data_IF_366521091017
#
_entry.id   IF_366521091017
#
_cell.length_a   1.000
_cell.length_b   1.000
_cell.length_c   1.000
_cell.angle_alpha   90.00
_cell.angle_beta   90.00
_cell.angle_gamma   90.00
#
_symmetry.space_group_name_H-M   'P 1'
#
loop_
_entity.id
_entity.type
_entity.pdbx_description
1 polymer ?
#
# COMPACT_ATOMS: atom_id res chain seq x y z
N UNK A 1 -41.14 -53.21 -0.10
CA UNK A 1 -41.47 -51.71 0.72
C UNK A 1 -39.85 -51.27 1.29
N UNK A 2 -39.21 -50.66 0.51
CA UNK A 2 -38.04 -50.14 0.45
C UNK A 2 -37.51 -49.02 1.60
N UNK A 3 -37.13 -48.51 2.82
CA UNK A 3 -36.47 -47.68 3.72
C UNK A 3 -35.77 -47.00 2.93
N UNK A 4 -35.94 -45.79 3.00
CA UNK A 4 -35.37 -44.47 1.84
C UNK A 4 -34.41 -44.11 3.68
N UNK A 5 -33.56 -44.61 3.64
CA UNK A 5 -32.47 -43.62 4.79
C UNK A 5 -31.72 -41.99 4.41
N UNK A 6 -32.40 -40.89 5.10
CA UNK A 6 -32.21 -39.89 4.38
C UNK A 6 -30.39 -39.60 5.26
N UNK A 7 -29.56 -39.70 4.34
CA UNK A 7 -28.43 -38.85 5.07
C UNK A 7 -28.42 -37.77 4.98
N UNK A 8 -28.53 -36.79 6.26
CA UNK A 8 -27.89 -35.49 5.90
C UNK A 8 -26.69 -35.35 6.15
N UNK A 9 -26.20 -35.06 5.06
CA UNK A 9 -24.63 -34.73 4.73
C UNK A 9 -24.61 -33.61 5.80
N UNK A 10 -24.03 -33.25 6.96
CA UNK A 10 -23.62 -32.21 7.49
C UNK A 10 -22.23 -32.14 6.84
N UNK A 11 -22.25 -30.83 5.54
CA UNK A 11 -21.23 -30.08 5.49
C UNK A 11 -20.80 -29.03 6.35
N UNK A 12 -19.24 -28.79 7.05
CA UNK A 12 -19.37 -27.39 7.68
C UNK A 12 -19.11 -26.53 6.56
N UNK A 13 -20.08 -25.54 7.68
CA UNK A 13 -19.93 -24.24 6.80
C UNK A 13 -18.49 -23.88 6.76
N UNK A 14 -18.25 -23.83 5.84
CA UNK A 14 -16.63 -23.25 6.01
C UNK A 14 -17.04 -21.38 5.62
N UNK A 15 -16.26 -20.99 6.45
CA UNK A 15 -16.89 -18.94 6.36
C UNK A 15 -16.11 -18.65 5.06
N UNK A 16 -16.55 -19.03 3.63
CA UNK A 16 -15.05 -18.37 2.62
C UNK A 16 -15.67 -16.59 3.17
N UNK A 17 -14.46 -16.36 3.75
CA UNK A 17 -14.45 -14.55 3.52
C UNK A 17 -14.67 -14.27 2.03
N UNK A 18 -15.70 -13.34 1.74
CA UNK A 18 -15.40 -12.73 0.34
C UNK A 18 -14.23 -12.56 0.00
N UNK A 19 -13.46 -12.74 -1.39
CA UNK A 19 -12.60 -12.65 -1.60
C UNK A 19 -12.44 -11.20 -1.89
N UNK A 20 -12.33 -10.36 -0.81
CA UNK A 20 -11.74 -8.25 -0.67
C UNK A 20 -10.48 -8.43 -0.51
N UNK A 21 -9.77 -8.97 -1.49
CA UNK A 21 -8.29 -8.75 -1.32
C UNK A 21 -8.05 -8.64 -2.85
N UNK A 22 -7.74 -7.53 -3.45
CA UNK A 22 -6.90 -7.30 -4.49
C UNK A 22 -7.87 -6.89 -6.13
N UNK A 23 -7.40 -7.26 -7.45
CA UNK A 23 -8.07 -7.55 -8.40
C UNK A 23 -8.66 -9.13 -8.46
N UNK A 24 -9.76 -9.27 -8.50
CA UNK A 24 -10.66 -10.26 -8.52
C UNK A 24 -10.44 -11.46 -9.42
N UNK A 25 -8.81 -11.23 -10.05
CA UNK A 25 -7.94 -12.00 -10.71
C UNK A 25 -6.60 -11.54 -10.48
N UNK A 26 -5.56 -12.25 -11.16
CA UNK A 26 -3.76 -11.58 -11.17
C UNK A 26 -4.35 -10.86 -12.08
N UNK A 27 -4.56 -9.65 -12.43
CA UNK A 27 -4.25 -8.31 -12.68
C UNK A 27 -3.13 -8.06 -12.87
N UNK A 28 -3.09 -8.35 -14.30
CA UNK A 28 -1.23 -8.50 -14.49
C UNK A 28 -0.79 -6.42 -14.63
N UNK A 29 -1.84 -5.21 -13.86
CA UNK A 29 -1.44 -4.06 -13.52
C UNK A 29 -2.87 -3.48 -13.15
N UNK A 30 -2.80 -2.20 -12.42
CA UNK A 30 -3.74 -1.28 -12.08
C UNK A 30 -4.93 -1.49 -13.14
N UNK A 31 -6.12 -1.84 -12.50
CA UNK A 31 -7.55 -2.23 -13.97
C UNK A 31 -7.31 -0.55 -14.40
N UNK A 32 -7.54 -0.57 -15.84
CA UNK A 32 -8.40 0.91 -16.37
C UNK A 32 -9.80 1.24 -16.26
N UNK A 33 -10.31 2.01 -15.75
CA UNK A 33 -11.98 2.12 -16.22
C UNK A 33 -12.47 3.70 -16.02
N UNK A 34 -13.56 3.98 -15.08
CA UNK A 34 -14.39 5.20 -15.80
C UNK A 34 -13.65 6.32 -14.51
N UNK A 35 -12.42 5.94 -13.49
CA UNK A 35 -12.11 6.90 -12.78
C UNK A 35 -10.08 6.66 -13.76
N UNK A 36 -9.74 6.23 -14.26
CA UNK A 36 -8.67 6.53 -15.40
C UNK A 36 -8.09 7.91 -15.12
N UNK A 37 -6.87 8.15 -14.92
CA UNK A 37 -6.29 9.68 -14.40
C UNK A 37 -6.99 10.64 -13.41
N UNK A 38 -7.47 9.78 -12.69
CA UNK A 38 -8.53 10.52 -11.34
C UNK A 38 -7.58 10.39 -10.03
N UNK A 39 -7.41 11.24 -9.44
CA UNK A 39 -6.81 10.94 -7.83
C UNK A 39 -8.15 11.35 -6.74
N UNK A 40 -7.67 10.38 -5.91
CA UNK A 40 -8.61 9.82 -5.38
C UNK A 40 -8.36 10.08 -3.53
N UNK A 41 -8.63 11.10 -2.94
CA UNK A 41 -7.63 11.36 -1.48
C UNK A 41 -9.13 10.48 -0.37
N UNK A 42 -8.49 9.27 0.37
CA UNK A 42 -9.49 9.26 1.15
C UNK A 42 -9.08 9.26 2.46
N UNK A 43 -10.25 8.80 3.43
CA UNK A 43 -9.46 9.42 5.02
C UNK A 43 -11.08 8.86 5.55
N UNK A 44 -10.90 8.00 6.34
CA UNK A 44 -11.95 7.35 7.54
C UNK A 44 -11.89 8.87 8.76
N UNK A 45 -13.02 9.38 9.11
CA UNK A 45 -13.15 10.78 10.08
C UNK A 45 -13.30 10.00 11.52
N UNK A 46 -13.11 8.82 12.32
CA UNK A 46 -13.52 8.65 13.00
C UNK A 46 -12.22 7.37 13.70
N UNK A 47 -12.03 6.86 14.83
CA UNK A 47 -11.49 5.68 15.30
C UNK A 47 -10.62 6.05 16.71
N UNK A 48 -9.69 5.00 17.05
CA UNK A 48 -8.84 5.31 17.98
C UNK A 48 -8.46 6.50 18.37
N UNK A 49 -9.01 7.43 19.08
CA UNK A 49 -7.90 9.20 19.36
C UNK A 49 -7.83 8.94 20.67
N UNK A 50 -7.03 10.37 21.40
CA UNK A 50 -6.53 9.94 22.39
C UNK A 50 -6.94 11.28 23.22
N UNK A 51 -7.94 11.05 24.30
CA UNK A 51 -8.41 11.60 25.10
C UNK A 51 -7.62 13.13 25.65
N UNK A 52 -6.13 13.37 26.06
CA UNK A 52 -5.58 13.69 26.48
C UNK A 52 -5.03 13.06 28.02
N UNK A 53 -5.89 12.12 28.01
CA UNK A 53 -5.86 10.91 29.25
C UNK A 53 -5.16 9.44 29.29
N UNK A 54 -6.52 9.30 27.70
CA UNK A 54 -6.18 7.79 27.38
C UNK A 54 -7.07 7.95 26.10
N UNK A 55 -6.55 6.42 25.32
CA UNK A 55 -7.18 6.30 24.32
C UNK A 55 -8.41 5.63 24.24
N UNK A 56 -9.47 6.18 23.09
CA UNK A 56 -10.94 6.10 23.58
C UNK A 56 -11.41 5.91 22.07
N UNK A 57 -12.42 5.36 21.89
CA UNK A 57 -13.57 5.74 20.92
C UNK A 57 -14.92 6.66 21.18
N UNK A 58 -15.22 7.48 20.49
CA UNK A 58 -15.94 8.54 20.74
C UNK A 58 -17.68 8.23 20.76
N UNK A 59 -17.77 6.40 20.15
CA UNK A 59 -18.92 6.15 20.26
C UNK A 59 -19.00 4.99 20.91
N UNK A 60 -20.26 4.32 21.90
CA UNK A 60 -20.26 3.48 22.48
C UNK A 60 -20.65 2.44 21.53
N UNK A 61 -20.43 1.15 22.05
CA UNK A 61 -21.32 -0.03 21.48
C UNK A 61 -22.55 0.00 21.42
N UNK A 62 -23.27 0.51 20.26
CA UNK A 62 -24.95 0.34 20.36
C UNK A 62 -25.41 -0.31 19.14
N UNK A 63 -26.74 -1.45 19.22
CA UNK A 63 -27.00 -2.19 18.41
C UNK A 63 -25.95 -3.52 18.07
N UNK A 64 -24.94 -4.01 18.64
CA UNK A 64 -23.90 -4.40 18.25
C UNK A 64 -22.90 -4.31 17.79
N UNK A 65 -22.70 -2.98 17.29
CA UNK A 65 -21.72 -1.99 16.24
C UNK A 65 -21.57 -1.29 17.25
N UNK A 66 -20.30 -0.59 16.77
CA UNK A 66 -19.42 0.94 17.13
C UNK A 66 -19.42 1.70 15.57
N UNK A 67 -20.03 2.77 15.90
CA UNK A 67 -19.93 3.88 14.82
C UNK A 67 -18.18 4.33 14.40
N UNK A 68 -17.29 4.05 15.23
CA UNK A 68 -16.15 4.49 14.87
C UNK A 68 -15.24 3.61 14.20
N UNK A 69 -15.76 2.50 13.68
CA UNK A 69 -15.32 1.61 12.79
C UNK A 69 -16.20 1.43 11.30
N UNK A 70 -17.22 1.70 11.68
CA UNK A 70 -18.10 1.97 10.25
C UNK A 70 -17.37 2.42 8.83
N UNK A 71 -17.22 3.83 9.65
CA UNK A 71 -16.32 4.99 8.69
C UNK A 71 -15.31 4.47 7.86
N UNK A 72 -14.09 3.31 8.68
CA UNK A 72 -13.39 2.67 8.34
C UNK A 72 -13.13 1.37 7.18
N UNK A 73 -14.30 0.95 7.58
CA UNK A 73 -14.54 -0.10 6.76
C UNK A 73 -15.29 0.21 5.29
N UNK A 74 -16.36 1.10 5.58
CA UNK A 74 -16.97 2.05 4.55
C UNK A 74 -15.51 2.57 3.53
N UNK A 75 -14.58 3.38 4.09
CA UNK A 75 -13.50 4.04 3.20
C UNK A 75 -12.66 2.72 2.28
N UNK A 76 -12.17 1.38 3.15
CA UNK A 76 -11.89 0.48 2.50
C UNK A 76 -12.41 0.14 1.68
N UNK A 77 -13.98 -0.45 1.15
CA UNK A 77 -14.47 -0.53 0.17
C UNK A 77 -14.42 0.67 -1.34
N UNK A 78 -14.70 1.64 -0.47
CA UNK A 78 -14.68 2.63 -1.67
C UNK A 78 -13.45 2.96 -2.20
N UNK A 79 -11.98 2.96 -1.36
CA UNK A 79 -11.10 3.03 -1.76
C UNK A 79 -10.33 1.65 -2.86
N UNK A 80 -10.97 0.60 -2.74
CA UNK A 80 -10.69 -0.41 -3.34
C UNK A 80 -11.33 -0.53 -4.50
N UNK A 81 -13.00 0.20 -5.25
CA UNK A 81 -13.28 0.26 -5.91
C UNK A 81 -12.87 1.32 -6.65
N UNK A 82 -12.77 2.10 -6.23
CA UNK A 82 -11.54 3.55 -7.17
C UNK A 82 -10.73 2.76 -7.97
N UNK A 83 -9.92 2.17 -6.82
CA UNK A 83 -8.55 1.44 -7.39
C UNK A 83 -8.75 0.59 -8.62
N UNK A 84 -10.07 -0.27 -8.67
CA UNK A 84 -10.24 -0.69 -9.57
C UNK A 84 -10.91 -0.15 -10.74
N UNK A 85 -11.46 1.23 -10.47
CA UNK A 85 -12.26 2.06 -11.77
C UNK A 85 -10.70 2.43 -12.14
N UNK A 86 -9.76 2.61 -11.85
CA UNK A 86 -8.70 2.69 -12.73
C UNK A 86 -8.34 4.17 -11.81
N UNK A 87 -8.60 4.58 -10.39
CA UNK A 87 -8.22 6.25 -9.89
C UNK A 87 -6.77 5.97 -8.96
N UNK A 88 -5.83 6.63 -9.36
CA UNK A 88 -4.56 7.40 -8.11
C UNK A 88 -5.40 6.99 -6.77
N UNK A 89 -5.19 6.36 -5.86
CA UNK A 89 -5.46 6.16 -4.48
C UNK A 89 -5.16 6.94 -3.68
N UNK A 90 -4.67 7.87 -2.98
CA UNK A 90 -4.18 8.13 -2.01
C UNK A 90 -4.94 8.18 -0.40
N UNK A 91 -4.44 7.61 0.22
CA UNK A 91 -4.94 7.16 1.44
C UNK A 91 -4.54 7.53 2.60
N UNK A 92 -5.18 8.95 3.61
CA UNK A 92 -4.80 9.49 4.61
C UNK A 92 -4.57 8.06 5.83
N UNK A 93 -5.73 6.99 6.03
CA UNK A 93 -5.52 6.21 6.71
C UNK A 93 -5.61 4.89 6.31
N UNK A 94 -4.43 4.03 6.42
CA UNK A 94 -4.14 2.99 6.05
C UNK A 94 -5.59 1.85 5.03
N UNK A 95 -5.17 1.49 3.92
CA UNK A 95 -6.21 0.12 3.84
C UNK A 95 -6.62 -0.69 3.77
N UNK A 96 -7.42 -1.35 4.42
CA UNK A 96 -7.48 -2.58 4.89
C UNK A 96 -6.87 -3.07 6.34
N UNK A 97 -6.80 -4.44 6.64
CA UNK A 97 -6.24 -4.60 8.55
C UNK A 97 -5.08 -5.32 8.85
N UNK A 98 -4.21 -5.39 7.72
CA UNK A 98 -2.67 -6.14 8.35
C UNK A 98 -2.14 -5.12 8.71
N UNK A 99 -1.92 -6.10 10.16
CA UNK A 99 -1.00 -5.24 11.06
C UNK A 99 0.26 -5.69 11.26
N UNK A 100 0.83 -6.18 10.56
CA UNK A 100 1.86 -6.58 10.23
C UNK A 100 2.42 -4.83 9.19
N UNK A 101 3.59 -4.86 9.47
CA UNK A 101 4.47 -4.02 8.33
C UNK A 101 5.80 -4.24 8.23
N UNK A 102 6.23 -3.94 6.91
CA UNK A 102 7.38 -3.34 6.86
C UNK A 102 7.54 -2.50 5.84
N UNK A 103 8.39 -1.92 6.62
CA UNK A 103 8.96 -0.46 5.41
C UNK A 103 10.26 -0.67 4.86
N UNK A 104 10.59 -0.17 3.94
CA UNK A 104 11.57 0.00 3.46
C UNK A 104 11.96 1.36 2.89
N UNK A 105 13.23 1.71 3.53
CA UNK A 105 13.70 3.03 2.90
C UNK A 105 15.17 2.61 1.82
N UNK A 106 15.10 3.65 1.04
CA UNK A 106 16.12 3.81 0.00
C UNK A 106 17.92 3.47 0.25
N UNK A 107 17.95 3.21 1.46
CA UNK A 107 19.35 2.78 1.65
C UNK A 107 19.78 1.66 2.81
N UNK A 108 17.81 0.79 3.12
CA UNK A 108 17.78 -0.13 4.06
C UNK A 108 18.56 -1.25 2.76
N UNK A 109 19.52 -2.43 3.90
CA UNK A 109 19.37 -3.55 3.29
C UNK A 109 18.78 -4.42 2.18
N UNK A 110 17.26 -4.14 2.54
CA UNK A 110 16.70 -4.99 1.38
C UNK A 110 16.25 -4.16 0.23
N UNK A 111 16.98 -3.06 -0.20
CA UNK A 111 17.05 -2.46 -1.16
C UNK A 111 18.39 -2.81 -2.12
N UNK A 112 17.76 -2.81 -3.38
CA UNK A 112 19.01 -3.25 -4.65
C UNK A 112 18.92 -1.99 -5.82
N UNK A 113 20.07 -1.55 -6.41
CA UNK A 113 20.11 -0.73 -7.31
C UNK A 113 20.40 -1.39 -8.10
N UNK A 114 20.40 -0.50 -9.37
CA UNK A 114 20.50 -1.41 -11.01
C UNK A 114 20.90 0.21 -11.91
N UNK A 115 21.71 0.05 -12.90
CA UNK A 115 21.91 1.46 -13.30
C UNK A 115 22.43 2.84 -12.70
N UNK A 116 22.02 3.83 -13.40
CA UNK A 116 22.69 5.25 -12.91
C UNK A 116 21.48 5.79 -12.01
N UNK A 117 21.88 5.80 -10.58
CA UNK A 117 21.48 6.64 -9.63
C UNK A 117 21.55 7.63 -8.82
N UNK A 118 21.71 9.02 -8.52
CA UNK A 118 21.92 9.83 -8.25
C UNK A 118 21.53 9.91 -6.57
N UNK A 119 22.21 10.22 -5.57
CA UNK A 119 21.10 10.79 -4.14
C UNK A 119 20.87 12.12 -4.00
N UNK A 120 19.67 12.19 -3.66
CA UNK A 120 18.91 13.92 -3.67
C UNK A 120 19.56 14.83 -2.67
N UNK A 121 19.53 15.42 -2.68
CA UNK A 121 20.12 16.37 -1.61
C UNK A 121 18.59 17.68 -1.19
N UNK A 122 17.64 17.06 -1.58
CA UNK A 122 16.57 17.84 -0.95
C UNK A 122 15.99 17.25 0.17
N UNK A 123 15.38 18.03 1.02
CA UNK A 123 14.96 18.13 2.64
C UNK A 123 13.61 17.27 3.16
N UNK A 124 12.55 16.64 1.25
CA UNK A 124 11.06 16.07 1.90
C UNK A 124 11.48 14.96 1.17
N UNK A 125 11.98 13.60 2.30
CA UNK A 125 12.07 12.32 2.08
C UNK A 125 11.06 11.63 2.99
N UNK A 126 11.07 10.39 2.89
CA UNK A 126 11.01 9.61 4.04
C UNK A 126 12.18 9.49 4.64
N UNK A 127 11.65 9.18 6.23
CA UNK A 127 13.15 9.46 7.10
C UNK A 127 12.87 10.02 8.04
N UNK A 128 14.24 10.03 8.82
CA UNK A 128 14.65 11.29 9.85
C UNK A 128 15.32 12.03 9.22
N UNK A 129 15.53 13.65 9.79
CA UNK A 129 17.13 14.03 9.37
C UNK A 129 18.19 13.81 9.59
N UNK A 130 18.88 13.56 8.24
CA UNK A 130 20.13 12.58 8.42
C UNK A 130 20.37 11.49 7.76
N UNK A 131 18.98 10.55 7.34
CA UNK A 131 18.90 9.47 6.27
C UNK A 131 19.53 10.08 4.87
N UNK A 132 19.41 9.28 4.07
CA UNK A 132 20.15 9.74 2.46
C UNK A 132 18.70 9.78 2.02
N UNK A 133 18.20 11.14 1.38
CA UNK A 133 16.85 11.49 1.29
C UNK A 133 16.15 10.62 0.46
N UNK A 134 16.11 10.61 -1.09
CA UNK A 134 15.95 9.47 -1.88
C UNK A 134 17.06 9.57 -3.05
N UNK A 135 16.82 8.21 -3.67
CA UNK A 135 18.02 8.32 -5.01
C UNK A 135 17.16 8.57 -6.38
N UNK A 136 17.55 9.45 -7.32
CA UNK A 136 16.78 9.44 -8.27
C UNK A 136 17.67 8.97 -9.77
N UNK A 137 17.12 8.51 -11.02
CA UNK A 137 17.21 8.15 -12.24
C UNK A 137 16.89 9.02 -13.31
N UNK A 138 17.02 9.25 -14.16
CA UNK A 138 17.07 10.29 -15.52
C UNK A 138 15.74 8.69 -15.80
N UNK A 139 14.56 9.81 -16.85
CA UNK A 139 14.00 8.41 -17.42
C UNK A 139 14.17 7.74 -18.71
N UNK A 140 14.25 6.80 -19.22
CA UNK A 140 14.64 6.23 -20.58
C UNK A 140 13.37 5.78 -21.03
N UNK A 141 13.30 6.06 -22.74
CA UNK A 141 12.43 5.32 -23.07
C UNK A 141 12.52 3.59 -23.50
N UNK A 142 13.91 3.38 -23.00
CA UNK A 142 14.01 1.83 -22.80
C UNK A 142 13.94 1.81 -21.22
N UNK A 143 13.72 0.30 -20.24
CA UNK A 143 14.61 0.43 -19.13
C UNK A 143 16.00 0.31 -19.01
N UNK A 144 16.97 1.27 -18.25
CA UNK A 144 18.27 1.35 -18.00
C UNK A 144 18.86 1.41 -16.48
N UNK A 145 17.30 1.84 -15.74
CA UNK A 145 18.13 2.04 -14.26
C UNK A 145 16.92 1.55 -13.22
N UNK A 146 16.77 0.85 -12.68
CA UNK A 146 15.82 0.07 -11.63
C UNK A 146 16.49 0.49 -9.85
N UNK A 147 15.32 0.20 -9.32
CA UNK A 147 15.44 -0.35 -7.81
C UNK A 147 14.15 -0.90 -6.91
N UNK A 148 14.86 -2.12 -6.43
CA UNK A 148 14.25 -3.01 -6.04
C UNK A 148 14.14 -3.14 -4.67
N UNK A 149 12.48 -3.05 -4.45
CA UNK A 149 12.38 -3.37 -2.43
C UNK A 149 11.97 -4.47 -1.86
N UNK A 150 12.46 -5.30 -1.34
CA UNK A 150 12.29 -6.85 -0.70
C UNK A 150 12.02 -6.91 0.51
N UNK A 151 11.26 -6.59 0.82
CA UNK A 151 10.89 -7.07 2.10
C UNK A 151 11.20 -8.59 3.08
N UNK A 152 11.73 -7.94 4.24
CA UNK A 152 11.72 -9.72 5.10
C UNK A 152 10.37 -9.90 5.57
N UNK A 153 9.25 -9.92 5.24
CA UNK A 153 8.00 -10.55 5.75
C UNK A 153 7.90 -11.23 6.57
N UNK A 154 6.88 -11.08 8.13
CA UNK A 154 7.24 -11.55 9.06
C UNK A 154 6.36 -13.16 9.04
N UNK A 155 4.87 -13.25 7.93
CA UNK A 155 3.87 -14.07 7.58
C UNK A 155 3.56 -14.04 6.27
N UNK A 156 2.74 -14.86 5.15
CA UNK A 156 2.26 -15.08 4.55
C UNK A 156 1.06 -14.45 4.83
N UNK A 157 0.55 -13.10 3.78
CA UNK A 157 -0.85 -12.97 3.50
C UNK A 157 -1.36 -12.04 2.60
N UNK A 158 -2.07 -11.29 2.88
CA UNK A 158 -2.40 -10.17 2.21
C UNK A 158 -1.80 -8.92 2.22
N UNK A 159 -0.75 -7.73 1.89
CA UNK A 159 -0.67 -6.96 2.24
C UNK A 159 -0.92 -5.88 1.08
N UNK A 160 -1.45 -4.89 1.35
CA UNK A 160 -1.24 -3.68 1.14
C UNK A 160 -0.05 -3.14 0.99
N UNK A 161 0.94 -2.07 -0.33
CA UNK A 161 1.42 -1.97 -0.90
C UNK A 161 1.50 -0.32 -0.98
N UNK A 162 2.80 0.65 -0.62
CA UNK A 162 2.19 2.07 -0.64
C UNK A 162 3.82 2.45 -1.29
N UNK A 163 3.83 3.52 -2.06
CA UNK A 163 4.98 4.15 -2.36
C UNK A 163 5.10 5.48 -1.77
N UNK A 164 5.65 5.62 -0.91
CA UNK A 164 6.16 7.54 -0.50
C UNK A 164 6.38 7.98 -2.08
N UNK A 165 5.80 9.18 -2.12
CA UNK A 165 5.97 9.94 -3.14
C UNK A 165 6.70 11.88 -2.53
N UNK A 166 7.53 11.85 -2.86
CA UNK A 166 8.23 13.27 -3.07
C UNK A 166 7.90 14.31 -4.38
N UNK A 167 7.35 15.65 -3.46
CA UNK A 167 7.14 16.64 -4.50
C UNK A 167 8.47 16.44 -5.35
N UNK A 168 8.11 17.18 -6.84
CA UNK A 168 8.83 17.91 -7.72
C UNK A 168 8.67 18.15 -8.82
N UNK A 169 9.03 19.40 -9.41
CA UNK A 169 8.81 19.98 -10.93
C UNK A 169 9.55 19.00 -12.22
N UNK A 170 9.93 18.17 -12.10
CA UNK A 170 10.47 17.10 -12.63
C UNK A 170 10.36 15.48 -12.54
N UNK A 171 9.45 15.86 -11.73
CA UNK A 171 8.72 14.06 -11.83
C UNK A 171 7.68 13.91 -13.24
N UNK A 172 7.58 12.66 -13.34
CA UNK A 172 6.75 11.72 -13.78
C UNK A 172 6.07 10.34 -13.89
N UNK A 173 5.35 10.53 -14.71
CA UNK A 173 4.36 8.97 -14.23
C UNK A 173 5.06 7.86 -13.80
N UNK A 174 5.85 7.36 -12.85
CA UNK A 174 6.60 6.64 -12.55
C UNK A 174 6.10 5.08 -12.49
N UNK A 175 6.71 3.92 -13.01
CA UNK A 175 6.14 2.70 -13.04
C UNK A 175 6.66 1.97 -11.67
N UNK A 176 5.80 0.85 -11.07
CA UNK A 176 6.06 0.16 -10.39
C UNK A 176 5.83 -0.82 -10.95
N UNK A 177 6.67 -1.86 -10.50
CA UNK A 177 6.30 -3.31 -10.49
C UNK A 177 5.94 -4.24 -9.44
N UNK A 178 5.42 -4.73 -8.91
CA UNK A 178 4.87 -5.53 -8.08
C UNK A 178 4.74 -6.86 -8.17
N UNK A 179 5.92 -7.64 -7.33
CA UNK A 179 6.27 -9.29 -7.80
C UNK A 179 5.50 -9.83 -6.28
N UNK A 180 4.58 -11.14 -7.00
CA UNK A 180 4.05 -10.92 -5.80
C UNK A 180 3.83 -12.78 -6.15
N UNK A 181 3.21 -13.58 -4.93
CA UNK A 181 2.33 -14.73 -5.24
C UNK A 181 2.10 -15.16 -6.64
N UNK A 182 1.46 -14.27 -6.80
CA UNK A 182 0.44 -14.58 -7.91
C UNK A 182 0.83 -13.82 -9.45
N UNK A 183 2.09 -13.78 -9.74
CA UNK A 183 2.70 -13.26 -10.70
C UNK A 183 3.24 -11.65 -10.42
N UNK A 184 3.06 -10.94 -11.98
CA UNK A 184 3.81 -9.36 -11.52
C UNK A 184 2.53 -8.62 -11.89
N UNK A 185 2.22 -7.58 -11.16
CA UNK A 185 1.27 -6.69 -11.27
C UNK A 185 1.80 -5.46 -12.09
N UNK A 186 1.60 -4.51 -12.67
CA UNK A 186 2.28 -3.00 -13.07
C UNK A 186 1.66 -2.00 -12.67
N UNK A 187 1.81 -0.90 -11.59
CA UNK A 187 1.07 0.60 -11.38
C UNK A 187 1.73 1.23 -12.08
N UNK A 188 1.26 2.43 -12.42
CA UNK A 188 1.89 3.97 -12.79
C UNK A 188 1.34 5.26 -11.80
N UNK A 189 2.69 5.69 -11.24
CA UNK A 189 1.34 6.92 -9.99
C UNK A 189 2.12 7.94 -10.73
N UNK A 190 1.78 9.21 -10.63
CA UNK A 190 1.68 10.10 -11.69
C UNK A 190 2.19 11.05 -10.38
N UNK A 191 3.90 10.90 -9.66
CA UNK A 191 4.06 11.54 -9.14
C UNK A 191 4.44 13.52 -9.09
N UNK A 192 4.09 13.57 -10.46
CA UNK A 192 3.59 15.45 -10.91
C UNK A 192 2.75 15.47 -10.23
N UNK A 193 1.46 14.94 -10.11
CA UNK A 193 0.51 15.30 -9.74
C UNK A 193 0.19 15.09 -7.75
N UNK A 194 1.05 14.37 -7.35
CA UNK A 194 0.83 13.83 -6.26
C UNK A 194 2.49 14.19 -5.50
N UNK A 195 2.27 13.57 -3.90
CA UNK A 195 3.36 13.72 -3.21
C UNK A 195 3.16 14.28 -1.45
N UNK A 196 4.35 13.97 -0.48
CA UNK A 196 4.59 14.16 0.62
C UNK A 196 3.76 12.99 1.22
N UNK A 197 3.55 12.20 0.94
CA UNK A 197 2.34 11.06 1.65
C UNK A 197 2.56 9.53 0.95
N UNK A 198 2.13 8.71 1.11
CA UNK A 198 1.97 7.24 1.10
C UNK A 198 0.56 7.18 -0.56
N UNK A 199 1.44 6.42 -1.25
CA UNK A 199 0.29 6.09 -2.31
C UNK A 199 0.14 4.81 -2.71
N UNK A 200 -0.91 4.52 -2.78
CA UNK A 200 -1.92 3.12 -2.72
C UNK A 200 -1.41 2.43 -3.97
N UNK A 201 -0.68 1.53 -3.69
CA UNK A 201 -0.33 0.47 -5.02
C UNK A 201 -0.70 -0.65 -5.18
N UNK A 202 -1.88 -1.25 -4.05
CA UNK A 202 -2.69 -2.71 -4.77
C UNK A 202 -2.75 -2.77 -3.44
N UNK A 203 -3.41 -4.63 -3.09
CA UNK A 203 -3.09 -5.62 -2.29
C UNK A 203 -3.08 -6.65 -3.25
N UNK A 204 -1.75 -7.24 -2.50
CA UNK A 204 -1.11 -8.50 -2.93
C UNK A 204 -0.71 -9.43 -1.84
N UNK A 205 -0.74 -10.84 -2.49
CA UNK A 205 -0.68 -12.20 -1.41
C UNK A 205 0.83 -12.29 -1.24
N UNK A 206 1.67 -12.20 -0.22
CA UNK A 206 2.89 -12.37 -0.22
C UNK A 206 3.48 -13.92 0.65
N UNK A 207 4.21 -14.65 0.13
CA UNK A 207 4.87 -15.56 1.36
C UNK A 207 5.79 -14.99 2.52
N UNK A 208 6.05 -15.32 3.70
CA UNK A 208 6.86 -15.17 4.90
C UNK A 208 8.35 -14.99 4.01
N UNK A 209 9.27 -14.35 4.72
CA UNK A 209 10.51 -14.08 4.14
C UNK A 209 11.30 -13.11 3.52
N UNK A 210 12.42 -13.17 2.84
CA UNK A 210 12.70 -12.33 1.75
C UNK A 210 13.01 -12.70 0.32
N UNK A 211 12.42 -12.54 -0.43
CA UNK A 211 12.35 -13.26 -2.17
C UNK A 211 12.26 -12.59 -2.73
N UNK A 212 13.06 -11.83 -3.56
CA UNK A 212 12.90 -10.67 -4.90
C UNK A 212 12.32 -10.99 -6.06
N UNK A 213 12.20 -12.06 -6.28
CA UNK A 213 11.53 -13.26 -7.50
C UNK A 213 10.13 -13.03 -7.54
N UNK A 214 9.44 -13.00 -6.02
CA UNK A 214 8.08 -13.08 -5.81
C UNK A 214 7.47 -12.60 -5.02
N UNK A 215 8.30 -11.49 -4.45
CA UNK A 215 8.01 -10.78 -2.95
C UNK A 215 9.09 -9.31 -2.90
N UNK A 216 8.47 -8.97 -3.89
CA UNK A 216 9.46 -7.22 -4.22
C UNK A 216 8.20 -6.53 -4.99
N UNK A 217 9.05 -5.03 -4.86
CA UNK A 217 8.31 -3.59 -5.67
C UNK A 217 9.58 -3.22 -6.30
N UNK A 218 9.54 -3.33 -7.74
CA UNK A 218 10.42 -2.62 -8.41
C UNK A 218 10.13 -1.13 -9.35
N UNK A 219 11.03 -0.51 -8.74
CA UNK A 219 10.88 0.84 -9.15
C UNK A 219 11.79 1.12 -10.99
N UNK A 220 10.72 1.60 -11.57
CA UNK A 220 11.35 1.75 -13.27
C UNK A 220 11.67 2.93 -13.88
N UNK A 221 12.96 3.59 -14.26
CA UNK A 221 12.86 4.39 -14.93
C UNK A 221 12.28 4.82 -16.40
N UNK A 222 11.92 3.52 -16.87
CA UNK A 222 10.77 3.58 -18.34
C UNK A 222 9.54 4.36 -18.29
N UNK A 223 9.90 5.63 -19.07
CA UNK A 223 9.51 6.36 -19.36
C UNK A 223 8.76 6.43 -21.30
N UNK A 224 7.69 5.44 -22.09
CA UNK A 224 7.83 5.49 -23.00
C UNK A 224 8.05 6.68 -24.14
N UNK A 225 7.23 8.11 -23.62
CA UNK A 225 7.54 9.59 -23.96
C UNK A 225 8.64 10.20 -22.59
N UNK A 226 9.70 10.15 -22.71
CA UNK A 226 10.63 10.71 -21.83
C UNK A 226 10.60 12.42 -22.28
N UNK A 227 10.55 13.02 -21.16
CA UNK A 227 10.39 14.47 -21.40
C UNK A 227 11.92 14.61 -20.55
N UNK A 228 12.59 15.77 -21.58
CA UNK A 228 14.00 15.89 -20.74
C UNK A 228 14.41 16.58 -19.59
N UNK A 229 15.01 15.99 -18.84
CA UNK A 229 14.83 16.16 -17.07
C UNK A 229 13.96 15.88 -16.42
N UNK A 230 13.10 14.93 -16.82
CA UNK A 230 12.26 14.25 -15.73
C UNK A 230 13.07 13.07 -15.17
N UNK A 231 12.90 12.44 -13.99
CA UNK A 231 13.57 11.75 -13.31
C UNK A 231 12.28 10.99 -12.70
N UNK A 232 12.52 9.42 -12.54
CA UNK A 232 12.17 8.78 -11.40
C UNK A 232 12.97 8.84 -9.66
N UNK A 233 12.29 8.70 -9.13
CA UNK A 233 12.57 8.71 -7.68
C UNK A 233 12.46 7.05 -6.84
N UNK A 234 13.75 6.63 -5.97
CA UNK A 234 13.59 5.29 -5.48
C UNK A 234 13.53 6.02 -4.10
N UNK A 235 12.71 5.86 -2.93
CA UNK A 235 12.31 6.92 -1.39
C UNK A 235 12.14 5.77 -0.88
N UNK A 236 10.83 5.51 -0.30
CA UNK A 236 10.02 4.06 0.74
C UNK A 236 8.78 3.63 -0.32
N UNK A 237 9.42 2.30 -0.01
CA UNK A 237 8.57 1.01 -0.09
C UNK A 237 7.60 0.51 1.25
N UNK A 238 6.04 0.70 1.15
CA UNK A 238 5.82 0.26 2.65
C UNK A 238 4.73 -0.99 2.29
N UNK A 239 5.19 -2.11 3.16
CA UNK A 239 4.30 -3.83 2.87
C UNK A 239 3.75 -3.75 4.35
N UNK A 240 2.14 -3.71 4.12
CA UNK A 240 1.33 -3.69 5.44
C UNK A 240 0.62 -2.41 6.09
N UNK A 241 -0.08 -2.36 6.71
CA UNK A 241 -0.49 -1.25 7.70
C UNK A 241 -0.24 -1.06 9.09
N UNK A 242 0.91 -1.48 9.89
CA UNK A 242 1.61 -1.88 10.93
C UNK A 242 0.38 -1.65 12.14
N UNK A 243 0.74 -1.61 13.03
CA UNK A 243 0.06 -0.83 14.60
C UNK A 243 0.65 0.50 14.76
N UNK A 244 -0.52 1.04 15.10
CA UNK A 244 -0.53 2.65 15.88
C UNK A 244 0.51 2.87 16.59
N UNK A 245 1.00 3.96 15.71
CA UNK A 245 2.92 4.48 16.30
C UNK A 245 2.98 5.75 16.17
N UNK A 246 1.79 6.38 17.19
CA UNK A 246 1.86 7.65 17.34
C UNK A 246 1.70 7.96 18.55
N UNK A 247 2.53 8.69 20.00
CA UNK A 247 2.19 9.10 21.00
C UNK A 247 1.99 10.27 21.14
N UNK A 248 0.69 10.46 21.53
CA UNK A 248 0.45 12.04 22.47
C UNK A 248 0.93 11.94 23.69
N UNK A 249 1.75 11.43 24.61
CA UNK A 249 2.18 11.93 25.84
C UNK A 249 1.59 10.67 26.61
N UNK A 250 0.57 10.00 26.00
CA UNK A 250 0.42 8.90 27.10
C UNK A 250 0.87 7.55 26.66
N UNK A 251 1.45 7.02 25.58
CA UNK A 251 1.61 6.14 24.69
C UNK A 251 1.45 6.08 23.84
N UNK A 252 1.23 4.77 22.76
CA UNK A 252 0.64 4.88 21.38
C UNK A 252 -0.75 3.74 21.79
N UNK A 253 -1.50 3.39 20.77
CA UNK A 253 -3.02 3.43 21.39
C UNK A 253 -3.06 1.67 21.42
N UNK A 254 -1.76 0.97 20.84
CA UNK A 254 -2.02 -0.25 21.16
C UNK A 254 -3.14 -1.19 19.93
N UNK A 255 -4.05 -0.42 19.17
CA UNK A 255 -4.24 -0.91 17.97
C UNK A 255 -3.98 -0.66 16.43
N UNK A 256 -4.87 -1.23 15.78
CA UNK A 256 -3.87 -1.43 14.43
C UNK A 256 -3.83 0.54 13.68
N UNK A 257 -3.19 0.29 13.14
CA UNK A 257 -3.00 1.56 12.30
C UNK A 257 -3.99 2.02 11.54
N UNK A 258 -4.31 1.22 10.80
CA UNK A 258 -5.58 1.86 10.16
C UNK A 258 -7.01 1.68 11.36
N UNK A 259 -7.46 2.09 12.15
CA UNK A 259 -7.86 2.62 12.78
C UNK A 259 -7.85 3.60 14.00
N UNK A 260 -6.51 4.27 13.60
CA UNK A 260 -6.28 5.05 14.46
C UNK A 260 -6.85 6.47 14.09
N UNK A 261 -6.90 7.57 14.62
CA UNK A 261 -7.80 8.50 14.02
C UNK A 261 -6.75 9.95 15.20
#
# INVERSE_FOLDING_TARGET
MRLFRCFVLALPFVWLAPALAGPITPAPGQPGGALSGRIVFTSAGHGWTWSGSTWGLQRPVLLEMCEDYGNVDQMNFFALYCFNAGATVIPFRPIGNQTNEVVLDNDDAGVSFSGAWSDSTFTNYYGSPGDVPYRFASVAASETATATYTPNLPAAGYYPVYTWAGNGTNRTSQLYRIRHTGGEATVRVPHHLVGNGWIFLGTYHFNAGSNSANGAVVVSNLEPSPSFGSVVMADAIRFGNGMGSINRGGGVSGYPRAEEC
#
